data_IF_223063411157
#
_entry.id   IF_223063411157
#
_cell.length_a   1.000
_cell.length_b   1.000
_cell.length_c   1.000
_cell.angle_alpha   90.00
_cell.angle_beta   90.00
_cell.angle_gamma   90.00
#
_symmetry.space_group_name_H-M   'P 1'
#
loop_
_entity.id
_entity.type
_entity.pdbx_description
1 polymer ?
#
# COMPACT_ATOMS: atom_id res chain seq x y z
N UNK A 1 5.45 3.45 -18.40
CA UNK A 1 4.46 3.71 -17.60
C UNK A 1 4.06 5.09 -18.04
N UNK A 2 2.63 5.39 -18.68
CA UNK A 2 2.38 6.41 -18.70
C UNK A 2 0.96 6.51 -17.40
N UNK A 3 1.07 8.13 -17.47
CA UNK A 3 -0.19 8.86 -16.63
C UNK A 3 -0.56 10.09 -17.12
N UNK A 4 -1.68 10.98 -16.78
CA UNK A 4 -1.61 12.23 -17.14
C UNK A 4 -1.90 13.26 -15.79
N UNK A 5 -1.23 14.27 -15.66
CA UNK A 5 -0.98 15.07 -14.76
C UNK A 5 -1.85 16.77 -15.02
N UNK A 6 -2.52 16.79 -14.51
CA UNK A 6 -3.10 18.55 -14.58
C UNK A 6 -2.43 19.70 -14.12
N UNK A 7 -1.94 21.13 -14.97
CA UNK A 7 -1.33 22.08 -14.66
C UNK A 7 -2.23 22.89 -14.47
N UNK A 8 -2.27 23.72 -13.02
CA UNK A 8 -2.95 24.46 -12.76
C UNK A 8 -3.13 26.26 -13.01
N UNK A 9 -1.47 26.09 -13.54
CA UNK A 9 -1.34 27.58 -14.37
C UNK A 9 0.34 27.25 -15.13
N UNK A 10 0.16 28.10 -15.84
CA UNK A 10 1.58 28.36 -16.82
C UNK A 10 2.60 28.75 -16.56
N UNK A 11 3.80 27.99 -16.35
CA UNK A 11 5.09 28.39 -15.61
C UNK A 11 6.37 27.53 -16.20
N UNK A 12 7.10 27.51 -15.34
CA UNK A 12 8.80 26.82 -15.01
C UNK A 12 8.47 25.86 -13.99
N UNK A 13 8.06 24.91 -14.37
CA UNK A 13 8.53 23.91 -13.44
C UNK A 13 9.93 23.09 -13.03
N UNK A 14 10.01 22.88 -11.59
CA UNK A 14 11.53 22.44 -11.31
C UNK A 14 10.67 21.06 -11.13
N UNK A 15 10.96 19.96 -11.92
CA UNK A 15 10.58 18.35 -11.67
C UNK A 15 11.94 17.72 -11.27
N UNK A 16 11.14 16.94 -9.90
CA UNK A 16 12.11 15.90 -8.65
C UNK A 16 11.28 14.64 -9.49
N UNK A 17 12.08 13.32 -9.01
CA UNK A 17 11.52 12.02 -8.82
C UNK A 17 12.06 10.98 -7.48
N UNK A 18 11.35 11.16 -6.79
CA UNK A 18 12.03 10.09 -5.40
C UNK A 18 12.27 8.89 -6.35
N UNK A 19 13.65 8.63 -6.48
CA UNK A 19 13.97 7.31 -6.63
C UNK A 19 15.34 6.74 -5.56
N UNK A 20 15.35 5.15 -6.17
CA UNK A 20 16.20 4.49 -5.66
C UNK A 20 17.43 3.94 -6.27
N UNK A 21 18.61 3.44 -6.27
CA UNK A 21 19.60 2.52 -6.93
C UNK A 21 19.32 1.45 -5.58
N UNK A 22 18.64 0.69 -6.24
CA UNK A 22 18.07 -0.40 -5.71
C UNK A 22 19.23 -2.39 -5.43
N UNK A 23 20.24 -1.59 -6.84
CA UNK A 23 21.64 -2.32 -6.67
C UNK A 23 22.88 -2.13 -6.29
N UNK A 24 22.66 -0.69 -5.86
CA UNK A 24 24.09 0.04 -5.12
C UNK A 24 24.41 -0.86 -3.51
N UNK A 25 23.59 -1.57 -3.23
CA UNK A 25 24.12 -2.97 -1.43
C UNK A 25 24.99 -3.56 -2.15
N UNK A 26 24.53 -4.11 -3.24
CA UNK A 26 25.11 -5.80 -3.57
C UNK A 26 26.22 -5.05 -4.54
N UNK A 27 26.15 -4.18 -5.90
CA UNK A 27 27.01 -3.85 -6.56
C UNK A 27 27.32 -2.75 -7.13
N UNK A 28 28.43 -1.84 -6.46
CA UNK A 28 28.87 -1.32 -7.11
C UNK A 28 29.27 -1.22 -8.57
N UNK A 29 29.07 0.53 -8.81
CA UNK A 29 28.92 0.32 -10.59
C UNK A 29 27.97 1.16 -11.17
N UNK A 30 27.58 1.16 -12.32
CA UNK A 30 26.61 1.61 -13.33
C UNK A 30 25.22 0.71 -12.73
N UNK A 31 23.90 1.80 -12.04
CA UNK A 31 23.13 1.33 -11.76
C UNK A 31 22.33 0.38 -12.60
N UNK A 32 21.35 -0.65 -12.25
CA UNK A 32 20.45 -1.48 -13.13
C UNK A 32 19.35 -0.62 -13.53
N UNK A 33 18.81 0.18 -13.12
CA UNK A 33 17.32 0.38 -12.95
C UNK A 33 17.39 1.82 -13.57
N UNK A 34 18.08 2.29 -14.11
CA UNK A 34 18.18 3.97 -14.70
C UNK A 34 16.72 3.90 -15.92
N UNK A 35 16.08 5.22 -16.07
CA UNK A 35 15.15 5.86 -16.66
C UNK A 35 15.19 7.36 -16.86
N UNK A 36 14.41 8.10 -17.95
CA UNK A 36 14.42 9.53 -17.67
C UNK A 36 12.80 9.52 -17.48
N UNK A 37 12.49 10.77 -17.63
CA UNK A 37 11.20 11.08 -17.60
C UNK A 37 10.74 12.13 -19.18
N UNK A 38 9.80 11.52 -19.35
CA UNK A 38 9.12 12.17 -20.72
C UNK A 38 8.24 12.85 -20.20
N UNK A 39 7.65 14.34 -20.62
CA UNK A 39 6.37 15.22 -20.46
C UNK A 39 6.35 15.22 -21.69
N UNK A 40 4.84 15.00 -22.55
CA UNK A 40 3.97 15.44 -23.84
C UNK A 40 5.35 14.69 -24.78
N UNK A 41 6.04 13.62 -24.32
CA UNK A 41 6.70 13.12 -25.10
C UNK A 41 8.22 13.80 -25.31
N UNK A 42 8.58 15.14 -24.67
CA UNK A 42 9.90 15.77 -24.51
C UNK A 42 10.68 15.11 -22.92
N UNK A 43 11.96 14.45 -23.71
CA UNK A 43 12.65 13.79 -22.33
C UNK A 43 13.30 14.88 -22.20
N UNK A 44 12.87 14.80 -20.53
CA UNK A 44 13.97 15.69 -19.35
C UNK A 44 15.11 14.98 -19.59
N UNK A 45 16.46 15.56 -19.63
CA UNK A 45 17.99 15.41 -19.46
C UNK A 45 18.38 14.56 -18.81
N UNK A 46 17.79 14.02 -17.63
CA UNK A 46 18.54 13.81 -16.61
C UNK A 46 18.19 12.22 -16.13
N UNK A 47 18.92 11.70 -16.18
CA UNK A 47 19.05 9.77 -15.79
C UNK A 47 18.79 9.98 -14.18
N UNK A 48 17.84 8.92 -13.73
CA UNK A 48 16.84 9.13 -12.98
C UNK A 48 17.74 7.33 -12.35
N UNK A 49 16.78 6.90 -11.27
CA UNK A 49 17.56 5.99 -10.25
C UNK A 49 18.98 5.87 -10.43
N UNK A 50 19.64 6.47 -9.99
CA UNK A 50 21.28 6.72 -9.71
C UNK A 50 22.14 7.34 -8.27
N UNK A 51 21.27 7.55 -7.18
CA UNK A 51 21.42 8.18 -6.47
C UNK A 51 21.67 7.72 -5.02
N UNK A 52 22.10 5.76 -5.30
CA UNK A 52 21.89 5.27 -3.98
C UNK A 52 21.05 4.22 -3.64
N UNK A 53 21.09 3.75 -2.94
CA UNK A 53 20.68 2.68 -2.25
C UNK A 53 19.25 2.69 -1.36
N UNK A 54 19.27 4.19 -0.86
CA UNK A 54 18.51 4.94 -0.26
C UNK A 54 17.20 5.71 -1.24
N UNK A 55 16.20 5.54 -0.85
CA UNK A 55 14.75 6.44 -1.35
C UNK A 55 15.50 8.15 -0.78
N UNK A 56 15.71 8.61 -2.20
CA UNK A 56 15.72 10.18 -2.15
C UNK A 56 15.41 11.26 -3.35
N UNK A 57 14.85 12.47 -3.44
CA UNK A 57 15.05 13.14 -4.18
C UNK A 57 16.10 13.58 -5.37
N UNK A 58 16.08 13.03 -6.63
CA UNK A 58 16.95 13.75 -7.74
C UNK A 58 15.87 14.54 -8.55
N UNK A 59 16.30 15.69 -9.64
CA UNK A 59 16.02 16.91 -9.69
C UNK A 59 16.13 15.83 -11.63
N UNK A 60 14.95 15.80 -12.00
CA UNK A 60 14.64 15.41 -13.49
C UNK A 60 15.27 16.41 -14.59
N UNK A 61 14.82 17.61 -13.83
CA UNK A 61 15.14 18.87 -15.00
C UNK A 61 13.93 20.09 -14.52
N UNK A 62 13.87 20.80 -15.64
CA UNK A 62 12.74 22.01 -15.77
C UNK A 62 12.53 22.20 -16.95
N UNK A 63 11.18 22.62 -16.80
CA UNK A 63 10.51 22.49 -18.32
C UNK A 63 9.42 23.77 -18.21
N UNK A 64 9.22 24.48 -19.09
CA UNK A 64 8.03 25.49 -19.14
C UNK A 64 6.62 24.46 -19.26
N UNK A 65 6.03 24.15 -18.61
CA UNK A 65 4.48 24.44 -19.15
C UNK A 65 3.39 24.99 -19.45
N UNK A 66 1.90 24.73 -19.81
CA UNK A 66 0.81 25.37 -20.33
C UNK A 66 0.05 25.09 -19.11
N UNK A 67 -1.02 25.74 -18.80
CA UNK A 67 -2.31 25.29 -17.70
C UNK A 67 -3.04 24.26 -18.95
N UNK A 68 -3.22 22.85 -18.21
CA UNK A 68 -4.07 22.49 -18.89
C UNK A 68 -3.17 20.61 -18.30
N UNK A 69 -3.93 19.44 -19.01
CA UNK A 69 -3.48 18.49 -19.37
C UNK A 69 -2.37 18.33 -20.04
N UNK A 70 -1.08 17.14 -19.08
CA UNK A 70 -0.09 16.86 -19.81
C UNK A 70 0.34 15.23 -19.49
N UNK A 71 0.92 14.48 -20.12
CA UNK A 71 1.37 13.26 -20.29
C UNK A 71 2.41 13.19 -19.66
N UNK A 72 2.97 12.38 -18.46
CA UNK A 72 4.38 11.99 -17.94
C UNK A 72 4.53 10.68 -18.05
N UNK A 73 5.32 10.13 -18.65
CA UNK A 73 6.23 8.86 -18.85
C UNK A 73 7.51 8.84 -17.85
N UNK A 74 7.20 7.02 -17.68
CA UNK A 74 8.60 6.93 -17.41
C UNK A 74 9.18 5.89 -18.65
N UNK A 75 10.63 6.65 -18.85
CA UNK A 75 11.25 6.27 -19.66
C UNK A 75 12.49 5.21 -19.47
N UNK A 76 12.40 3.76 -19.67
CA UNK A 76 13.48 2.75 -19.23
C UNK A 76 14.20 2.53 -19.81
N UNK A 77 15.38 2.80 -19.75
CA UNK A 77 16.99 3.01 -19.90
C UNK A 77 17.74 1.41 -20.24
N UNK A 78 17.23 0.64 -19.48
CA UNK A 78 17.90 -0.47 -18.53
C UNK A 78 17.17 -2.10 -19.54
N UNK A 79 16.12 -1.86 -19.30
CA UNK A 79 14.58 -2.96 -19.42
C UNK A 79 15.10 -3.64 -18.22
N UNK A 80 15.35 -3.06 -16.86
CA UNK A 80 15.37 -3.87 -15.49
C UNK A 80 15.05 -3.16 -14.42
N UNK A 81 13.84 -2.77 -13.99
CA UNK A 81 13.54 -2.54 -12.47
C UNK A 81 13.78 -1.18 -11.88
N UNK A 82 13.44 -0.04 -12.82
CA UNK A 82 13.94 1.26 -12.76
C UNK A 82 13.06 1.68 -10.93
N UNK A 83 13.39 1.66 -10.33
CA UNK A 83 12.47 2.34 -8.91
C UNK A 83 12.32 3.67 -8.54
N UNK A 84 10.98 4.13 -9.43
CA UNK A 84 10.20 5.46 -9.05
C UNK A 84 8.75 5.39 -7.79
N UNK A 85 8.78 6.25 -6.98
CA UNK A 85 7.81 6.18 -5.94
C UNK A 85 7.04 7.36 -6.15
N UNK A 86 7.21 8.63 -6.45
CA UNK A 86 6.84 10.13 -7.03
C UNK A 86 7.53 10.77 -7.65
N UNK A 87 7.10 11.79 -8.37
CA UNK A 87 7.23 12.65 -9.33
C UNK A 87 6.80 14.02 -8.97
N UNK A 88 7.81 14.92 -8.35
CA UNK A 88 6.87 16.48 -8.04
C UNK A 88 7.19 17.64 -8.81
N UNK A 89 6.79 18.42 -8.89
CA UNK A 89 6.25 19.38 -9.87
C UNK A 89 6.27 20.62 -8.83
N UNK A 90 7.41 21.34 -8.73
CA UNK A 90 7.01 22.88 -7.96
C UNK A 90 7.78 24.21 -8.95
N UNK A 91 6.86 24.80 -9.03
CA UNK A 91 7.52 25.93 -9.64
C UNK A 91 8.80 27.24 -9.04
N UNK A 92 8.91 26.65 -7.44
CA UNK A 92 9.87 27.04 -7.10
C UNK A 92 10.95 25.80 -6.95
N UNK A 93 12.24 26.36 -7.59
CA UNK A 93 13.70 25.70 -7.53
C UNK A 93 14.22 24.79 -6.27
N UNK A 94 13.68 25.64 -4.94
CA UNK A 94 14.27 25.50 -3.81
C UNK A 94 13.28 24.56 -3.03
N UNK A 95 12.06 24.16 -3.45
CA UNK A 95 11.21 23.26 -2.94
C UNK A 95 11.50 21.80 -3.03
N UNK A 96 11.98 21.72 -1.94
CA UNK A 96 12.61 20.07 -2.20
C UNK A 96 12.05 19.18 -1.12
N UNK A 97 11.07 18.06 -1.48
CA UNK A 97 10.45 17.40 -0.61
C UNK A 97 11.60 17.12 0.37
N UNK A 98 10.92 16.49 1.64
CA UNK A 98 11.37 15.43 2.73
C UNK A 98 11.63 13.65 2.11
N UNK A 99 12.84 13.65 2.14
CA UNK A 99 13.39 12.13 1.78
C UNK A 99 12.81 10.64 1.78
N UNK A 100 11.73 11.27 3.63
CA UNK A 100 10.95 10.16 3.81
C UNK A 100 10.86 10.11 5.53
N UNK A 101 9.98 8.85 5.68
CA UNK A 101 9.49 8.74 7.11
C UNK A 101 8.32 10.62 7.16
N UNK A 102 8.14 10.87 8.51
CA UNK A 102 7.29 11.03 8.92
C UNK A 102 6.63 12.44 8.40
N UNK A 103 8.33 13.15 8.00
CA UNK A 103 8.43 14.64 7.13
C UNK A 103 7.92 14.03 5.73
N UNK A 104 7.91 13.37 5.16
CA UNK A 104 7.51 13.13 4.07
C UNK A 104 5.78 12.76 4.14
N UNK A 105 5.12 12.11 4.67
CA UNK A 105 4.29 12.34 4.66
C UNK A 105 3.57 13.35 5.23
N UNK A 106 3.95 14.10 6.12
CA UNK A 106 3.87 15.45 6.45
C UNK A 106 3.33 16.30 5.20
N UNK A 107 4.15 16.72 4.31
CA UNK A 107 4.87 17.15 3.28
C UNK A 107 3.38 16.94 2.51
N UNK A 108 3.15 15.59 2.05
CA UNK A 108 2.56 14.80 1.27
C UNK A 108 1.07 15.54 1.69
N UNK A 109 0.54 15.41 2.90
CA UNK A 109 -0.51 15.78 3.61
C UNK A 109 -0.63 17.53 3.21
N UNK A 110 0.04 18.02 3.24
CA UNK A 110 -0.02 19.51 3.34
C UNK A 110 0.21 19.96 1.70
N UNK A 111 0.91 19.43 1.22
CA UNK A 111 0.42 19.69 -0.73
C UNK A 111 -0.59 19.60 -1.28
N UNK A 112 -1.12 18.57 -0.63
CA UNK A 112 -2.49 17.66 -1.34
C UNK A 112 -3.66 18.38 -0.30
N UNK A 113 -3.29 18.62 0.80
CA UNK A 113 -4.79 19.90 1.54
C UNK A 113 -5.45 18.39 2.02
N UNK A 114 -4.95 17.41 2.50
CA UNK A 114 -5.29 16.17 3.16
C UNK A 114 -5.74 16.08 4.59
N UNK A 115 -6.75 16.08 4.88
CA UNK A 115 -7.65 16.17 5.75
C UNK A 115 -8.10 14.74 6.19
N UNK A 116 -7.88 14.09 7.34
CA UNK A 116 -8.92 12.96 7.91
C UNK A 116 -10.22 12.91 7.85
N UNK A 117 -10.89 12.68 7.01
CA UNK A 117 -12.57 12.25 7.65
C UNK A 117 -12.67 11.13 8.40
N UNK A 118 -13.90 11.28 9.38
CA UNK A 118 -14.29 10.18 10.18
C UNK A 118 -15.08 9.30 9.77
N UNK A 119 -14.96 7.88 9.97
CA UNK A 119 -16.03 7.48 9.73
C UNK A 119 -16.97 7.01 11.03
N UNK A 120 -17.99 7.32 10.71
CA UNK A 120 -19.36 6.99 11.67
C UNK A 120 -19.42 5.85 12.41
N UNK A 121 -18.22 4.70 12.02
CA UNK A 121 -18.84 3.28 12.52
C UNK A 121 -18.04 3.17 13.55
N UNK A 122 -18.19 2.72 14.67
CA UNK A 122 -17.53 1.93 15.79
C UNK A 122 -17.95 0.26 15.48
N UNK A 123 -16.29 0.08 15.61
CA UNK A 123 -15.80 -1.66 15.13
C UNK A 123 -15.22 -2.04 16.83
N UNK A 124 -15.46 -3.25 16.91
CA UNK A 124 -15.17 -4.08 18.07
C UNK A 124 -14.02 -4.52 17.69
N UNK A 125 -13.59 -4.41 16.57
CA UNK A 125 -12.01 -5.17 15.74
C UNK A 125 -12.01 -4.73 14.23
N UNK A 126 -10.67 -3.67 14.17
CA UNK A 126 -10.41 -3.25 13.17
C UNK A 126 -8.79 -4.22 12.74
N UNK A 127 -8.89 -4.61 11.52
CA UNK A 127 -7.87 -5.27 11.34
C UNK A 127 -7.19 -5.20 10.12
N UNK A 128 -5.96 -4.73 10.23
CA UNK A 128 -5.33 -4.21 8.89
C UNK A 128 -4.60 -5.13 8.32
N UNK A 129 -4.94 -5.44 6.90
CA UNK A 129 -4.76 -6.05 5.74
C UNK A 129 -5.15 -7.16 5.78
N UNK A 130 -5.61 -7.83 4.25
CA UNK A 130 -6.80 -8.27 4.07
C UNK A 130 -6.24 -9.56 3.47
N UNK A 131 -4.58 -9.83 3.68
CA UNK A 131 -4.04 -11.28 4.11
C UNK A 131 -4.59 -12.70 4.17
N UNK A 132 -4.67 -14.03 3.49
CA UNK A 132 -5.46 -14.97 4.54
C UNK A 132 -5.75 -14.82 5.92
N UNK A 133 -4.60 -14.30 6.47
CA UNK A 133 -4.75 -14.25 8.49
C UNK A 133 -5.81 -13.14 8.67
N UNK A 134 -5.56 -12.08 7.75
CA UNK A 134 -6.15 -11.24 8.38
C UNK A 134 -7.83 -11.01 7.64
N UNK A 135 -8.01 -11.73 6.35
CA UNK A 135 -9.52 -12.40 6.04
C UNK A 135 -10.17 -13.40 7.11
N UNK A 136 -9.57 -13.81 7.57
CA UNK A 136 -9.84 -15.43 8.38
C UNK A 136 -10.37 -14.19 9.94
N UNK A 137 -9.45 -13.63 10.52
CA UNK A 137 -9.36 -13.15 11.81
C UNK A 137 -11.06 -12.15 11.44
N UNK A 138 -11.33 -11.17 10.82
CA UNK A 138 -12.45 -10.87 10.37
C UNK A 138 -13.49 -11.57 10.13
N UNK A 139 -13.64 -12.52 9.51
CA UNK A 139 -14.60 -13.73 9.53
C UNK A 139 -15.03 -14.29 10.85
N UNK A 140 -13.45 -14.85 11.40
CA UNK A 140 -13.77 -15.02 12.69
C UNK A 140 -14.64 -14.84 13.74
N UNK A 141 -13.80 -12.91 13.65
CA UNK A 141 -14.78 -12.42 14.66
C UNK A 141 -15.91 -11.70 14.42
N UNK A 142 -16.62 -11.79 12.93
CA UNK A 142 -18.05 -11.55 12.67
C UNK A 142 -18.98 -12.69 13.06
N UNK A 143 -18.33 -14.23 13.02
CA UNK A 143 -19.01 -15.48 13.75
C UNK A 143 -19.78 -15.36 14.68
N UNK A 144 -18.29 -14.71 15.73
CA UNK A 144 -18.60 -14.59 17.48
C UNK A 144 -19.34 -13.00 17.85
N UNK A 145 -20.18 -12.17 16.72
CA UNK A 145 -20.66 -11.35 17.14
C UNK A 145 -20.42 -10.16 16.83
N UNK A 146 -19.28 -10.33 16.76
CA UNK A 146 -18.07 -8.74 16.84
C UNK A 146 -18.22 -8.14 15.41
N UNK A 147 -18.43 -6.48 15.64
CA UNK A 147 -18.83 -5.74 14.51
C UNK A 147 -16.90 -5.83 14.16
N UNK A 148 -16.12 -6.44 12.95
CA UNK A 148 -15.31 -5.93 12.46
C UNK A 148 -15.13 -5.16 11.42
N UNK A 149 -13.89 -5.09 11.11
CA UNK A 149 -13.67 -3.89 9.93
C UNK A 149 -12.44 -4.82 9.64
N UNK A 150 -12.30 -5.07 8.50
CA UNK A 150 -11.21 -5.21 7.49
C UNK A 150 -10.67 -4.38 6.47
N UNK A 151 -9.33 -4.07 6.69
CA UNK A 151 -8.90 -2.68 5.79
C UNK A 151 -7.75 -3.98 4.92
N UNK A 152 -7.90 -3.53 3.73
CA UNK A 152 -6.82 -4.14 2.67
C UNK A 152 -5.99 -3.01 1.78
N UNK A 153 -5.40 -3.11 1.90
CA UNK A 153 -4.36 -1.59 0.33
C UNK A 153 -4.67 -2.06 -1.18
N UNK A 154 -4.82 -3.42 -1.07
CA UNK A 154 -5.27 -4.19 -2.50
C UNK A 154 -6.54 -3.88 -2.92
N UNK A 155 -6.91 -4.23 -4.11
CA UNK A 155 -8.43 -4.43 -5.02
C UNK A 155 -8.61 -5.68 -4.45
N UNK A 156 -8.01 -6.58 -3.93
CA UNK A 156 -7.86 -8.13 -3.98
C UNK A 156 -7.43 -8.79 -2.15
N UNK A 157 -8.51 -9.29 -2.06
CA UNK A 157 -7.90 -10.56 -0.80
C UNK A 157 -7.28 -11.77 -0.81
N UNK A 158 -6.34 -12.25 0.00
CA UNK A 158 -5.47 -12.90 0.00
C UNK A 158 -4.02 -12.92 0.22
N UNK A 159 -3.82 -11.86 0.09
CA UNK A 159 -1.99 -10.77 0.15
C UNK A 159 -1.08 -11.54 -0.40
N UNK A 160 -0.08 -12.95 -0.55
CA UNK A 160 0.52 -13.58 -1.41
C UNK A 160 -0.24 -14.87 -2.11
N UNK A 161 -1.28 -14.93 -1.55
CA UNK A 161 -2.61 -15.93 -1.94
C UNK A 161 -3.82 -15.81 -2.86
N UNK A 162 -3.14 -14.10 -3.86
CA UNK A 162 -4.29 -13.25 -4.53
C UNK A 162 -3.64 -13.21 -6.24
N UNK A 163 -3.96 -12.81 -7.00
CA UNK A 163 -3.53 -12.56 -8.29
C UNK A 163 -2.70 -11.82 -8.38
N UNK A 164 -2.41 -11.22 -7.85
CA UNK A 164 -0.91 -10.28 -7.57
C UNK A 164 0.37 -10.75 -7.63
N UNK A 165 0.22 -11.62 -6.46
CA UNK A 165 1.45 -12.61 -6.15
C UNK A 165 1.85 -13.90 -6.42
N UNK A 166 0.45 -14.66 -6.54
CA UNK A 166 -0.10 -15.98 -7.44
C UNK A 166 0.86 -17.25 -6.35
N UNK A 167 0.77 -17.12 -5.14
CA UNK A 167 1.52 -17.83 -4.52
C UNK A 167 0.75 -19.04 -3.55
N UNK A 168 0.47 -20.64 -3.59
CA UNK A 168 -0.53 -21.30 -3.54
C UNK A 168 -0.35 -21.41 -2.05
N UNK A 169 -1.65 -21.65 -1.40
CA UNK A 169 -1.75 -22.36 -0.19
C UNK A 169 -0.92 -23.38 0.50
N UNK A 170 -0.01 -23.47 0.95
CA UNK A 170 0.39 -24.91 1.59
C UNK A 170 0.48 -25.05 2.98
N UNK A 171 1.01 -26.49 3.39
CA UNK A 171 0.88 -26.79 4.58
C UNK A 171 0.31 -28.13 5.45
N UNK A 172 0.56 -28.17 6.71
CA UNK A 172 -0.39 -29.05 7.18
C UNK A 172 -1.68 -28.13 7.81
N UNK A 173 -2.83 -28.79 7.92
CA UNK A 173 -3.39 -27.94 8.66
C UNK A 173 -4.24 -28.93 9.65
N UNK A 174 -4.42 -30.25 9.46
CA UNK A 174 -5.24 -31.04 10.43
C UNK A 174 -4.43 -31.74 11.52
N UNK A 175 -3.22 -31.32 11.81
CA UNK A 175 -2.30 -32.36 12.57
C UNK A 175 -2.25 -31.17 13.96
N UNK A 176 -2.18 -31.97 14.86
CA UNK A 176 -1.58 -31.62 16.31
C UNK A 176 -2.77 -31.22 17.00
N UNK A 177 -2.50 -30.59 17.73
CA UNK A 177 -3.68 -29.93 18.65
C UNK A 177 -5.40 -29.36 18.50
N UNK A 178 -5.04 -29.15 17.36
CA UNK A 178 -6.01 -28.14 17.32
C UNK A 178 -5.90 -28.57 15.67
N UNK A 179 -7.14 -29.63 15.09
CA UNK A 179 -6.99 -29.79 13.70
C UNK A 179 -8.38 -29.22 12.84
N UNK A 180 -8.76 -28.22 13.89
CA UNK A 180 -9.69 -27.15 13.02
C UNK A 180 -9.81 -26.42 12.25
N UNK A 181 -8.31 -25.73 13.06
CA UNK A 181 -7.79 -24.45 12.89
C UNK A 181 -7.70 -24.27 11.44
N UNK A 182 -7.61 -24.83 10.73
CA UNK A 182 -7.35 -24.67 9.14
C UNK A 182 -8.72 -25.01 8.08
N UNK A 183 -9.86 -24.85 9.10
CA UNK A 183 -11.68 -24.96 8.20
C UNK A 183 -11.88 -23.89 7.68
N UNK A 184 -11.37 -22.41 8.59
CA UNK A 184 -11.57 -21.14 7.99
C UNK A 184 -11.26 -20.82 7.07
N UNK A 185 -9.85 -20.79 6.37
CA UNK A 185 -8.80 -20.65 5.27
C UNK A 185 -9.26 -21.54 4.28
N UNK A 186 -9.97 -23.14 4.64
CA UNK A 186 -10.51 -23.78 3.73
C UNK A 186 -12.23 -23.31 2.62
N UNK A 187 -12.65 -22.49 3.20
CA UNK A 187 -13.83 -21.77 3.22
C UNK A 187 -13.43 -20.73 2.00
N UNK A 188 -12.65 -19.72 2.89
CA UNK A 188 -12.50 -18.89 1.70
C UNK A 188 -11.23 -18.59 0.63
N UNK A 189 -10.20 -20.07 1.14
CA UNK A 189 -8.98 -20.21 -0.01
C UNK A 189 -9.10 -21.39 -0.04
N UNK A 190 -9.10 -22.22 -1.40
CA UNK A 190 -9.31 -24.25 -1.42
C UNK A 190 -7.80 -24.21 -1.35
N UNK A 191 -7.16 -25.37 -0.78
CA UNK A 191 -5.46 -25.35 -0.78
C UNK A 191 -5.69 -26.43 -1.88
N UNK A 192 -4.76 -26.23 -2.49
CA UNK A 192 -4.26 -27.63 -3.79
C UNK A 192 -3.02 -28.12 -3.01
N UNK A 193 -3.20 -29.54 -2.74
CA UNK A 193 -2.24 -30.42 -2.82
C UNK A 193 -1.53 -31.05 -4.28
N UNK A 194 -2.12 -30.90 -5.24
CA UNK A 194 -1.73 -31.70 -6.44
C UNK A 194 -0.65 -30.92 -7.22
N UNK A 195 0.45 -31.13 -7.88
CA UNK A 195 1.31 -30.08 -8.54
C UNK A 195 0.54 -30.23 -9.93
N UNK A 196 0.29 -29.41 -11.05
CA UNK A 196 0.44 -29.88 -12.61
C UNK A 196 -1.04 -29.19 -13.35
N UNK A 197 -2.50 -28.83 -12.34
CA UNK A 197 -3.44 -28.89 -12.93
C UNK A 197 -3.50 -27.09 -12.19
N UNK A 198 -3.51 -25.84 -13.13
CA UNK A 198 -3.59 -24.53 -11.90
C UNK A 198 -5.12 -23.92 -12.74
N UNK A 199 -6.03 -24.12 -12.65
CA UNK A 199 -7.07 -22.90 -13.03
C UNK A 199 -7.07 -21.68 -12.59
N UNK A 200 -7.23 -20.77 -13.55
CA UNK A 200 -7.19 -19.26 -13.71
C UNK A 200 -8.08 -18.52 -12.33
N UNK A 201 -8.71 -19.43 -11.47
CA UNK A 201 -9.89 -19.96 -10.55
C UNK A 201 -9.00 -20.25 -9.34
N UNK A 202 -7.85 -20.33 -8.96
CA UNK A 202 -7.36 -20.56 -8.09
C UNK A 202 -7.11 -19.01 -6.94
N UNK A 203 -7.00 -18.24 -7.73
CA UNK A 203 -6.53 -16.67 -7.55
C UNK A 203 -8.01 -15.81 -7.59
N UNK A 204 -9.02 -16.34 -8.01
CA UNK A 204 -10.48 -15.58 -8.03
C UNK A 204 -10.34 -14.75 -6.93
N UNK A 205 -9.83 -13.72 -6.76
CA UNK A 205 -9.70 -13.18 -5.78
C UNK A 205 -11.59 -12.19 -5.63
N UNK A 206 -12.34 -12.27 -6.68
CA UNK A 206 -13.82 -12.04 -6.23
C UNK A 206 -14.32 -13.11 -6.04
N UNK A 207 -14.35 -14.13 -5.73
CA UNK A 207 -14.16 -15.86 -4.97
C UNK A 207 -14.25 -15.63 -3.61
N UNK A 208 -13.17 -14.65 -3.48
CA UNK A 208 -12.68 -14.39 -1.69
C UNK A 208 -13.47 -13.46 -1.32
N UNK A 209 -13.26 -12.51 -1.90
CA UNK A 209 -14.07 -10.95 -1.30
C UNK A 209 -15.95 -11.53 -1.23
N UNK A 210 -16.60 -12.26 -2.57
CA UNK A 210 -17.62 -12.79 -1.78
C UNK A 210 -17.65 -14.08 -0.83
N UNK A 211 -16.91 -14.76 -0.86
CA UNK A 211 -17.19 -15.85 0.24
C UNK A 211 -16.98 -15.28 2.02
N UNK A 212 -15.91 -13.89 1.87
CA UNK A 212 -15.86 -13.23 3.25
C UNK A 212 -17.18 -12.54 3.09
N UNK A 213 -18.07 -12.13 2.22
CA UNK A 213 -19.29 -11.00 2.28
C UNK A 213 -20.25 -11.68 2.86
N UNK A 214 -20.52 -12.81 2.05
CA UNK A 214 -21.65 -13.73 1.92
C UNK A 214 -21.95 -14.61 3.30
N UNK A 215 -20.66 -14.71 3.83
CA UNK A 215 -20.37 -15.51 5.41
C UNK A 215 -20.52 -14.36 6.60
N UNK A 216 -20.12 -12.97 6.27
CA UNK A 216 -20.11 -12.54 7.83
C UNK A 216 -21.58 -11.66 7.93
N UNK A 217 -22.58 -12.09 7.04
CA UNK A 217 -23.73 -11.55 7.51
C UNK A 217 -24.39 -10.23 8.30
N UNK A 218 -23.80 -9.16 7.47
CA UNK A 218 -22.92 -7.73 7.67
C UNK A 218 -22.50 -7.33 9.39
N UNK A 219 -22.01 -8.48 9.77
CA UNK A 219 -20.95 -8.05 11.06
C UNK A 219 -19.93 -7.83 10.51
N UNK A 220 -19.12 -7.85 9.47
CA UNK A 220 -18.18 -7.32 9.08
C UNK A 220 -18.18 -6.64 7.84
N UNK A 221 -17.12 -5.45 7.71
CA UNK A 221 -17.29 -4.57 6.71
C UNK A 221 -16.15 -4.61 6.19
N UNK A 222 -15.42 -4.61 4.91
CA UNK A 222 -14.90 -4.64 3.96
C UNK A 222 -14.66 -3.35 3.43
N UNK A 223 -13.25 -2.58 3.43
CA UNK A 223 -12.71 -1.76 2.62
C UNK A 223 -11.79 -2.21 2.19
N UNK A 224 -11.38 -2.06 0.69
CA UNK A 224 -10.11 -2.72 -0.58
C UNK A 224 -9.67 -0.93 -0.62
N UNK A 225 -8.47 -1.13 -1.24
CA UNK A 225 -7.75 -0.08 -1.70
C UNK A 225 -7.51 1.13 -0.25
N UNK A 226 -7.52 0.75 0.91
CA UNK A 226 -7.67 1.50 1.70
C UNK A 226 -6.54 0.56 2.96
N UNK A 227 -5.23 1.83 2.65
CA UNK A 227 -3.73 1.26 3.26
C UNK A 227 -3.88 1.91 4.50
N UNK A 228 -3.53 1.40 5.83
CA UNK A 228 -3.07 2.19 7.16
C UNK A 228 -1.91 2.99 6.89
N UNK A 229 -2.07 4.38 7.38
CA UNK A 229 -1.14 4.99 7.01
C UNK A 229 -0.37 6.15 8.47
N UNK A 230 -1.55 5.93 9.53
CA UNK A 230 -0.60 5.64 10.71
C UNK A 230 -1.88 5.41 12.17
N UNK A 231 -1.87 5.73 13.02
CA UNK A 231 -2.21 4.85 14.47
C UNK A 231 -2.66 5.84 15.40
N UNK A 232 -4.02 6.21 16.10
CA UNK A 232 -3.85 7.41 17.00
C UNK A 232 -3.39 6.27 18.52
N UNK A 233 -3.42 6.75 19.30
CA UNK A 233 -2.98 6.08 20.59
C UNK A 233 -3.73 7.00 21.73
N UNK A 234 -3.98 6.61 23.07
CA UNK A 234 -5.03 7.30 23.77
C UNK A 234 -3.71 8.21 24.48
N UNK A 235 -3.84 10.07 24.88
CA UNK A 235 -3.01 10.35 25.56
C UNK A 235 -2.30 10.07 26.50
N UNK A 236 -3.38 9.52 27.56
CA UNK A 236 -2.90 9.24 28.88
C UNK A 236 -2.60 7.59 29.08
N UNK A 237 -2.65 6.61 27.77
CA UNK A 237 -2.01 5.74 27.50
C UNK A 237 -1.19 4.98 25.94
N UNK A 238 -0.49 5.43 25.94
CA UNK A 238 0.48 5.32 24.41
C UNK A 238 0.21 3.74 24.09
N UNK A 239 -0.06 2.70 24.96
CA UNK A 239 -0.45 1.42 24.44
C UNK A 239 -1.52 1.12 23.89
N UNK A 240 -2.40 2.44 24.55
CA UNK A 240 -3.77 2.00 24.18
C UNK A 240 -3.88 2.74 22.64
N UNK A 241 -3.91 1.70 21.69
CA UNK A 241 -4.82 1.93 20.64
C UNK A 241 -6.08 2.75 20.15
N UNK A 242 -6.54 3.66 19.81
CA UNK A 242 -8.08 4.40 19.67
C UNK A 242 -8.41 4.56 18.87
N UNK A 243 -7.67 4.54 17.29
CA UNK A 243 -7.98 4.89 16.23
C UNK A 243 -7.08 4.70 15.17
N UNK A 244 -7.17 4.34 13.91
CA UNK A 244 -6.37 4.07 13.00
C UNK A 244 -6.58 5.31 11.51
N UNK A 245 -5.89 5.56 10.82
CA UNK A 245 -6.41 6.63 9.78
C UNK A 245 -5.56 6.00 8.55
N UNK A 246 -6.46 5.48 7.47
CA UNK A 246 -6.43 4.65 6.47
C UNK A 246 -6.04 5.93 5.41
N UNK A 247 -5.51 5.30 4.38
CA UNK A 247 -5.78 6.60 2.67
C UNK A 247 -5.95 5.76 2.02
N UNK A 248 -6.35 6.26 0.93
CA UNK A 248 -7.09 5.71 -0.43
C UNK A 248 -5.95 5.48 -1.56
N UNK A 249 -5.88 4.30 -1.82
CA UNK A 249 -4.88 3.85 -2.55
C UNK A 249 -5.27 4.06 -4.19
N UNK A 250 -6.49 4.30 -4.77
CA UNK A 250 -7.28 5.28 -5.64
C UNK A 250 -7.92 6.51 -5.36
N UNK A 251 -7.50 7.28 -4.82
CA UNK A 251 -8.21 8.55 -4.26
C UNK A 251 -7.52 9.40 -3.63
N UNK A 252 -6.43 8.95 -2.50
CA UNK A 252 -5.79 9.55 -1.66
C UNK A 252 -6.46 10.14 -0.87
N UNK A 253 -7.98 9.61 -0.63
CA UNK A 253 -8.19 10.45 0.69
C UNK A 253 -7.94 9.38 1.47
N UNK A 254 -8.24 10.14 2.97
CA UNK A 254 -8.07 10.20 4.32
C UNK A 254 -9.42 9.27 4.92
N UNK A 255 -9.51 8.32 5.97
CA UNK A 255 -10.51 7.58 6.55
C UNK A 255 -9.60 7.28 8.19
N UNK A 256 -10.65 7.85 9.24
CA UNK A 256 -10.29 7.98 10.60
C UNK A 256 -11.05 6.78 10.70
N UNK A 257 -10.60 5.59 11.44
CA UNK A 257 -11.70 4.39 11.69
C UNK A 257 -11.37 4.50 12.97
N UNK A 258 -12.12 4.12 14.27
CA UNK A 258 -12.21 3.90 15.78
C UNK A 258 -12.52 2.63 15.77
N UNK A 259 -11.84 2.18 16.84
CA UNK A 259 -11.94 0.72 17.10
C UNK A 259 -11.72 0.66 19.09
N UNK A 260 -12.14 -0.63 19.25
CA UNK A 260 -11.66 -1.33 20.65
C UNK A 260 -10.16 -2.13 20.17
N UNK A 261 -10.23 -2.60 19.56
CA UNK A 261 -9.72 -4.14 19.72
C UNK A 261 -8.55 -3.86 18.12
N UNK A 262 -7.28 -4.21 18.07
CA UNK A 262 -6.60 -4.19 16.13
C UNK A 262 -5.78 -4.87 16.44
N UNK A 263 -5.59 -5.52 15.29
CA UNK A 263 -5.17 -6.96 14.76
C UNK A 263 -4.39 -6.57 13.75
N UNK A 264 -3.19 -6.68 13.92
CA UNK A 264 -2.17 -6.25 12.91
C UNK A 264 -1.61 -7.65 11.56
N UNK A 265 -2.41 -7.73 10.87
CA UNK A 265 -1.92 -8.44 9.77
C UNK A 265 -1.53 -8.25 8.29
N UNK A 266 -1.05 -6.81 8.08
CA UNK A 266 0.36 -6.33 7.14
C UNK A 266 0.78 -6.77 6.78
N UNK A 267 1.66 -8.13 6.96
CA UNK A 267 2.20 -8.54 6.80
C UNK A 267 4.16 -8.07 7.25
N UNK A 268 4.13 -6.95 7.44
CA UNK A 268 5.49 -6.11 7.65
C UNK A 268 5.40 -5.83 9.14
N UNK A 269 3.92 -5.65 10.13
CA UNK A 269 3.72 -5.57 11.35
C UNK A 269 3.78 -3.64 11.67
N UNK A 270 3.30 -3.15 10.40
CA UNK A 270 2.84 -1.93 10.48
C UNK A 270 2.67 -0.98 11.13
N UNK A 271 1.28 -1.73 11.65
CA UNK A 271 0.38 -1.15 12.86
C UNK A 271 1.14 -0.99 13.84
N UNK A 272 1.65 -2.47 14.56
CA UNK A 272 2.27 -2.58 16.07
C UNK A 272 3.58 -1.48 15.74
N UNK A 273 4.21 -1.47 14.49
CA UNK A 273 5.48 -0.32 14.93
C UNK A 273 5.00 1.37 14.64
N UNK A 274 4.03 1.13 13.69
CA UNK A 274 3.65 2.63 14.14
C UNK A 274 2.62 3.02 15.39
N UNK A 275 2.10 2.29 16.35
CA UNK A 275 2.10 2.43 17.28
C UNK A 275 2.71 2.40 18.67
N UNK A 276 4.17 2.22 17.90
CA UNK A 276 5.45 2.17 19.13
C UNK A 276 6.45 0.76 19.53
N UNK A 277 5.27 -0.41 19.26
CA UNK A 277 5.87 -1.13 19.47
C UNK A 277 7.46 -1.65 19.11
N UNK A 278 8.29 -2.45 19.78
CA UNK A 278 9.67 -2.59 19.56
C UNK A 278 9.44 -3.82 18.66
N UNK A 279 10.51 -3.12 17.22
CA UNK A 279 10.52 -4.40 16.58
C UNK A 279 12.48 -4.22 16.14
N UNK A 280 12.92 -5.53 15.63
CA UNK A 280 14.09 -5.30 14.91
C UNK A 280 14.03 -5.33 13.67
N UNK A 281 15.01 -5.18 13.00
CA UNK A 281 14.72 -4.52 11.56
C UNK A 281 16.26 -5.26 10.79
#
# INVERSE_FOLDING_TARGET
AVTEIEIAESAVYHIRARTRDWTAVWKRGTPAGRFTLRIDGFELPEILGTNGGKWAWQKAGSLHLSAGTHSVALHDLTGFNGRCDAIYFSTDPDDVPPDGGTALEQFRREKNGITAVDDPGEYDLIVAGGGIAGTVTALAAARLGLRSLLLQDKSVLGGCNSSEVRVPLGGCTHIGAYPNIGNTVREIAPVYLMPGARPAEWYEDTRKINAFRNDCAGEAELRLNERVVSVETDPADPALITAVVTRSTVSGRETRYRGRLFSDCTGDGFLAAAAGAKYLY
#
